data_IF_345971983567
#
_entry.id   IF_345971983567
#
_cell.length_a   1.000
_cell.length_b   1.000
_cell.length_c   1.000
_cell.angle_alpha   90.00
_cell.angle_beta   90.00
_cell.angle_gamma   90.00
#
_symmetry.space_group_name_H-M   'P 1'
#
loop_
_entity.id
_entity.type
_entity.pdbx_description
1 polymer ?
#
# COMPACT_ATOMS: atom_id res chain seq x y z
N UNK A 1 7.36 8.19 35.96
CA UNK A 1 6.09 7.27 36.02
C UNK A 1 6.13 6.53 34.92
N UNK A 2 6.28 5.21 35.20
CA UNK A 2 6.44 3.60 34.67
C UNK A 2 5.04 3.49 34.03
N UNK A 3 5.05 3.23 33.28
CA UNK A 3 3.60 3.25 31.97
C UNK A 3 3.35 1.77 32.05
N UNK A 4 2.62 0.91 33.11
CA UNK A 4 2.06 -0.25 33.07
C UNK A 4 1.51 -0.68 31.49
N UNK A 5 2.17 -1.51 30.50
CA UNK A 5 2.06 -1.97 29.40
C UNK A 5 1.09 -3.36 30.20
N UNK A 6 -0.08 -3.30 29.60
CA UNK A 6 -0.64 -4.94 30.28
C UNK A 6 -0.20 -5.85 29.24
N UNK A 7 -0.42 -7.01 29.40
CA UNK A 7 0.75 -8.52 28.65
C UNK A 7 -0.48 -8.63 27.54
N UNK A 8 -1.31 -7.55 27.42
CA UNK A 8 -2.22 -8.46 26.13
C UNK A 8 -1.99 -7.36 25.10
N UNK A 9 -1.07 -5.86 25.25
CA UNK A 9 -0.16 -5.13 24.29
C UNK A 9 1.08 -6.27 23.83
N UNK A 10 1.43 -6.76 24.77
CA UNK A 10 2.99 -7.56 24.40
C UNK A 10 2.66 -8.19 23.18
N UNK A 11 1.45 -9.20 22.82
CA UNK A 11 1.50 -10.11 21.58
C UNK A 11 1.52 -9.98 20.81
N UNK A 12 1.96 -10.38 19.98
CA UNK A 12 1.44 -9.44 17.98
C UNK A 12 0.43 -10.16 17.65
N UNK A 13 -0.46 -9.75 16.71
CA UNK A 13 -1.64 -10.27 16.33
C UNK A 13 -1.38 -10.99 14.74
N UNK A 14 -1.76 -12.02 14.48
CA UNK A 14 -2.07 -12.58 12.98
C UNK A 14 -3.09 -11.82 12.30
N UNK A 15 -3.02 -10.58 11.56
CA UNK A 15 -3.99 -9.89 11.11
C UNK A 15 -3.80 -10.61 9.38
N UNK A 16 -5.08 -11.38 9.06
CA UNK A 16 -5.38 -11.42 7.87
C UNK A 16 -5.94 -10.26 6.86
N UNK A 17 -5.59 -9.95 5.52
CA UNK A 17 -5.81 -9.28 4.78
C UNK A 17 -6.54 -10.25 3.36
N UNK A 18 -8.04 -9.80 3.45
CA UNK A 18 -8.26 -10.67 2.17
C UNK A 18 -9.04 -9.95 1.04
N UNK A 19 -8.96 -9.74 0.05
CA UNK A 19 -9.84 -9.27 -1.05
C UNK A 19 -11.15 -10.03 -1.02
N UNK A 20 -12.47 -9.21 -1.11
CA UNK A 20 -13.43 -10.01 -1.26
C UNK A 20 -14.07 -9.76 -2.70
N UNK A 21 -14.13 -11.53 -3.28
CA UNK A 21 -14.64 -11.74 -4.52
C UNK A 21 -15.59 -12.80 -4.06
N UNK A 22 -16.33 -13.38 -5.05
CA UNK A 22 -16.84 -14.43 -5.24
C UNK A 22 -17.00 -15.87 -4.52
N UNK A 23 -16.10 -15.97 -3.45
CA UNK A 23 -15.27 -16.87 -2.76
C UNK A 23 -15.24 -16.79 -1.44
N UNK A 24 -15.88 -17.86 -0.59
CA UNK A 24 -15.94 -17.68 0.30
C UNK A 24 -14.43 -18.56 1.60
N UNK A 25 -14.73 -19.98 0.65
CA UNK A 25 -13.59 -20.82 1.15
C UNK A 25 -12.18 -20.51 1.24
N UNK A 26 -12.26 -19.83 0.44
CA UNK A 26 -10.28 -19.04 0.42
C UNK A 26 -9.93 -17.98 1.05
N UNK A 27 -10.87 -17.60 1.82
CA UNK A 27 -11.02 -16.55 3.03
C UNK A 27 -10.83 -16.97 4.24
N UNK A 28 -12.09 -17.59 4.36
CA UNK A 28 -12.28 -18.24 5.58
C UNK A 28 -11.50 -19.79 6.45
N UNK A 29 -11.48 -20.66 5.70
CA UNK A 29 -10.84 -21.84 5.47
C UNK A 29 -9.14 -21.50 6.41
N UNK A 30 -8.45 -20.44 5.34
CA UNK A 30 -7.08 -19.49 5.56
C UNK A 30 -6.76 -19.39 7.01
N UNK A 31 -8.02 -18.44 7.53
CA UNK A 31 -8.38 -17.42 8.50
C UNK A 31 -7.84 -18.76 9.93
N UNK A 32 -9.40 -19.55 9.62
CA UNK A 32 -8.86 -20.77 10.78
C UNK A 32 -7.77 -21.22 10.77
N UNK A 33 -7.07 -21.90 9.52
CA UNK A 33 -6.43 -23.06 10.02
C UNK A 33 -4.64 -22.04 10.11
N UNK A 34 -4.41 -21.18 10.33
CA UNK A 34 -3.31 -20.02 10.05
C UNK A 34 -3.78 -19.59 11.69
N UNK A 35 -4.98 -19.65 12.14
CA UNK A 35 -5.45 -19.23 13.82
C UNK A 35 -5.22 -17.36 13.36
N UNK A 36 -5.86 -16.87 12.40
CA UNK A 36 -6.31 -15.01 12.82
C UNK A 36 -6.26 -14.55 13.36
N UNK A 37 -6.44 -14.27 14.22
CA UNK A 37 -6.51 -13.29 15.49
C UNK A 37 -7.84 -12.02 14.92
N UNK A 38 -7.56 -11.24 13.97
CA UNK A 38 -8.53 -10.50 12.79
C UNK A 38 -8.16 -10.45 11.48
N UNK A 39 -9.47 -10.53 10.59
CA UNK A 39 -9.46 -10.90 9.16
C UNK A 39 -9.41 -9.02 8.50
N UNK A 40 -8.92 -8.10 8.06
CA UNK A 40 -9.68 -7.33 7.04
C UNK A 40 -9.67 -8.21 5.90
N UNK A 41 -11.25 -7.22 5.50
CA UNK A 41 -12.00 -7.49 3.93
C UNK A 41 -11.80 -6.46 2.87
N UNK A 42 -11.43 -6.60 2.50
CA UNK A 42 -11.32 -4.94 1.12
C UNK A 42 -12.21 -5.53 0.34
N UNK A 43 -13.45 -4.88 0.78
CA UNK A 43 -14.67 -4.57 -0.92
C UNK A 43 -14.53 -3.43 -1.28
N UNK A 44 -15.57 -3.62 -2.33
CA UNK A 44 -15.61 -2.70 -3.16
C UNK A 44 -16.20 -1.58 -2.65
N UNK A 45 -15.62 -0.44 -3.17
CA UNK A 45 -16.38 1.11 -2.63
C UNK A 45 -17.79 1.16 -3.09
N UNK A 46 -18.15 0.51 -4.73
CA UNK A 46 -19.12 0.27 -5.28
C UNK A 46 -19.75 -0.18 -4.57
N UNK A 47 -20.61 -0.16 -3.04
CA UNK A 47 -21.54 -1.27 -2.56
C UNK A 47 -23.03 -1.64 -3.56
N UNK A 48 -23.07 -0.68 -3.72
CA UNK A 48 -24.53 -0.49 -4.77
C UNK A 48 -24.83 -1.12 -5.83
N UNK A 49 -23.33 -1.48 -6.25
CA UNK A 49 -23.53 -2.12 -7.59
C UNK A 49 -22.74 -3.67 -7.61
N UNK A 50 -21.77 -3.82 -6.20
CA UNK A 50 -21.23 -4.89 -5.73
C UNK A 50 -21.66 -6.33 -5.84
N UNK A 51 -21.55 -7.05 -7.01
CA UNK A 51 -21.78 -8.57 -6.84
C UNK A 51 -21.34 -9.83 -5.66
N UNK A 52 -20.43 -9.00 -4.99
CA UNK A 52 -19.82 -9.87 -3.93
C UNK A 52 -19.92 -9.73 -2.26
N UNK A 53 -21.20 -8.94 -2.47
CA UNK A 53 -21.76 -8.50 -0.84
C UNK A 53 -22.17 -9.45 -0.18
N UNK A 54 -23.10 -10.35 -0.84
CA UNK A 54 -23.72 -12.02 -0.36
C UNK A 54 -22.33 -12.51 0.11
N UNK A 55 -21.41 -12.65 -0.48
CA UNK A 55 -20.45 -13.72 0.15
C UNK A 55 -19.67 -12.65 1.12
N UNK A 56 -18.88 -11.63 0.84
CA UNK A 56 -18.75 -11.13 2.29
C UNK A 56 -19.79 -10.95 3.28
N UNK A 57 -21.16 -10.91 3.26
CA UNK A 57 -22.27 -11.58 4.49
C UNK A 57 -21.73 -12.43 4.81
N UNK A 58 -21.46 -13.68 4.27
CA UNK A 58 -21.54 -15.37 4.33
C UNK A 58 -19.99 -15.62 5.18
N UNK A 59 -19.07 -14.28 4.69
CA UNK A 59 -17.76 -15.00 5.46
C UNK A 59 -17.28 -14.14 6.85
N UNK A 60 -17.74 -13.08 7.01
CA UNK A 60 -18.56 -12.24 8.07
C UNK A 60 -19.01 -13.15 8.91
N UNK A 61 -20.48 -13.91 8.97
CA UNK A 61 -20.95 -14.66 9.63
C UNK A 61 -20.39 -16.01 9.55
N UNK A 62 -19.62 -16.50 9.06
CA UNK A 62 -18.52 -18.03 8.97
C UNK A 62 -17.21 -17.37 10.23
N UNK A 63 -16.59 -16.49 9.90
CA UNK A 63 -15.50 -15.89 10.63
C UNK A 63 -16.10 -15.61 12.41
N UNK A 64 -17.21 -15.06 12.30
CA UNK A 64 -17.89 -14.65 13.69
C UNK A 64 -18.60 -15.84 14.24
N UNK A 65 -18.47 -16.97 13.69
CA UNK A 65 -18.97 -18.65 14.37
C UNK A 65 -17.46 -18.93 14.46
N UNK A 66 -16.38 -18.97 13.86
CA UNK A 66 -14.83 -19.20 14.34
C UNK A 66 -14.63 -18.18 15.56
N UNK A 67 -14.67 -17.30 15.66
CA UNK A 67 -14.71 -16.58 16.95
C UNK A 67 -12.99 -15.33 16.36
N UNK A 68 -13.39 -15.60 14.90
CA UNK A 68 -12.64 -14.03 14.36
C UNK A 68 -13.41 -13.11 14.31
N UNK A 69 -12.69 -12.55 15.11
CA UNK A 69 -12.82 -11.06 14.45
C UNK A 69 -12.37 -10.28 12.74
N UNK A 70 -13.13 -9.81 12.55
CA UNK A 70 -13.38 -9.23 10.74
C UNK A 70 -13.57 -7.66 10.81
N UNK A 71 -13.44 -6.58 10.27
CA UNK A 71 -13.29 -5.49 9.87
C UNK A 71 -13.25 -5.49 8.39
N UNK A 72 -14.53 -4.53 7.84
CA UNK A 72 -14.25 -4.37 6.37
C UNK A 72 -13.55 -3.02 6.00
N UNK A 73 -12.72 -3.11 4.70
CA UNK A 73 -12.11 -1.73 4.35
C UNK A 73 -12.57 -1.33 2.76
N UNK A 74 -12.90 -0.32 2.91
CA UNK A 74 -13.35 -0.38 0.96
C UNK A 74 -12.29 0.50 -0.07
N UNK A 75 -12.26 -0.26 -1.02
CA UNK A 75 -11.33 -0.02 -2.15
C UNK A 75 -11.85 -0.11 -3.27
N UNK A 76 -11.41 1.35 -4.52
CA UNK A 76 -12.06 0.88 -6.04
C UNK A 76 -11.19 -0.75 -6.50
N UNK A 77 -11.74 -1.62 -6.74
CA UNK A 77 -11.70 -2.70 -7.02
C UNK A 77 -10.68 -2.60 -8.71
N UNK A 78 -10.75 -1.44 -9.43
CA UNK A 78 -10.60 -1.40 -10.52
C UNK A 78 -9.17 -0.23 -10.50
N UNK A 79 -9.00 -0.01 -9.40
CA UNK A 79 -7.97 0.73 -9.23
C UNK A 79 -6.57 0.45 -8.57
N UNK A 80 -5.54 -0.15 -8.98
CA UNK A 80 -4.30 -1.13 -8.79
C UNK A 80 -3.68 0.09 -7.23
N UNK A 81 -3.62 1.02 -7.46
CA UNK A 81 -2.50 1.84 -6.43
C UNK A 81 -4.11 2.19 -5.19
N UNK A 82 -5.18 2.10 -5.33
CA UNK A 82 -6.03 2.01 -4.10
C UNK A 82 -6.08 0.89 -3.34
N UNK A 83 -5.97 -0.04 -3.79
CA UNK A 83 -5.55 -1.23 -3.14
C UNK A 83 -4.45 -1.51 -2.25
N UNK A 84 -3.52 -0.99 -3.39
CA UNK A 84 -2.01 -0.82 -2.62
C UNK A 84 -2.11 -0.15 -1.20
N UNK A 85 -3.02 1.34 -1.75
CA UNK A 85 -3.12 2.21 -0.28
C UNK A 85 -3.60 1.72 0.47
N UNK A 86 -5.21 0.92 0.37
CA UNK A 86 -5.85 0.39 1.76
C UNK A 86 -5.05 -0.46 2.54
N UNK A 87 -4.14 -1.81 1.73
CA UNK A 87 -3.16 -2.56 2.73
C UNK A 87 -2.08 -1.90 3.43
N UNK A 88 -1.56 -0.72 2.82
CA UNK A 88 -0.61 -0.07 3.58
C UNK A 88 -1.06 0.61 4.88
N UNK A 89 -2.26 1.45 4.79
CA UNK A 89 -3.05 1.58 5.72
C UNK A 89 -3.02 0.98 6.93
N UNK A 90 -3.81 -0.33 6.70
CA UNK A 90 -3.84 -1.47 7.57
C UNK A 90 -2.26 -1.86 8.46
N UNK A 91 -1.41 -2.07 7.42
CA UNK A 91 0.06 -2.34 8.20
C UNK A 91 0.26 -1.30 8.73
N UNK A 92 0.04 0.21 8.80
CA UNK A 92 0.25 1.00 9.51
C UNK A 92 -0.24 1.41 10.64
N UNK A 93 -1.88 0.61 10.56
CA UNK A 93 -2.39 0.99 11.76
C UNK A 93 -1.64 -0.25 12.91
N UNK A 94 -1.31 -1.43 12.32
CA UNK A 94 -0.78 -2.20 13.58
C UNK A 94 0.33 -2.96 12.95
N UNK A 95 1.04 -1.76 13.29
CA UNK A 95 2.99 -1.93 13.04
C UNK A 95 3.54 -3.03 13.84
N UNK A 96 3.49 -3.35 14.40
CA UNK A 96 3.73 -4.07 15.33
C UNK A 96 3.46 -6.41 14.83
N UNK A 97 2.57 -6.49 14.19
CA UNK A 97 1.97 -7.37 13.90
C UNK A 97 2.42 -7.88 13.06
N UNK A 98 1.75 -9.55 12.80
CA UNK A 98 1.98 -10.42 12.07
C UNK A 98 1.04 -10.57 10.42
N UNK A 99 1.19 -10.33 9.07
CA UNK A 99 -0.01 -10.05 8.17
C UNK A 99 0.22 -11.12 7.48
N UNK A 100 -1.34 -11.76 6.69
CA UNK A 100 -1.06 -12.59 5.99
C UNK A 100 -1.70 -11.65 4.95
N UNK A 101 -1.63 -11.98 3.90
CA UNK A 101 -1.92 -11.27 2.47
C UNK A 101 -2.84 -12.00 1.61
N UNK A 102 -4.04 -12.20 1.58
CA UNK A 102 -4.50 -13.43 0.29
C UNK A 102 -4.18 -12.81 -0.59
N UNK A 103 -3.72 -13.57 -2.17
CA UNK A 103 -3.40 -13.31 -3.55
C UNK A 103 -4.61 -13.74 -4.05
N UNK A 104 -5.37 -14.68 -3.63
CA UNK A 104 -5.90 -15.37 -3.96
C UNK A 104 -7.63 -15.01 -4.62
N UNK A 105 -8.14 -14.53 -3.22
CA UNK A 105 -9.41 -14.09 -3.65
C UNK A 105 -9.64 -12.90 -3.67
N UNK A 106 -10.75 -12.03 -4.55
CA UNK A 106 -10.81 -11.28 -4.93
C UNK A 106 -10.70 -11.20 -6.96
N UNK A 107 -10.35 -10.09 -7.22
CA UNK A 107 -10.18 -10.23 -8.60
C UNK A 107 -8.53 -9.81 -8.46
N UNK A 108 -8.10 -9.97 -10.05
CA UNK A 108 -6.63 -10.04 -10.48
C UNK A 108 -6.05 -8.75 -10.34
N UNK A 109 -6.74 -7.78 -9.97
CA UNK A 109 -6.19 -6.96 -9.85
C UNK A 109 -5.94 -6.54 -8.36
N UNK A 110 -6.85 -6.95 -7.74
CA UNK A 110 -6.82 -7.39 -5.87
C UNK A 110 -5.13 -8.10 -5.71
N UNK A 111 -5.32 -8.80 -6.33
CA UNK A 111 -4.20 -10.15 -6.09
C UNK A 111 -2.62 -9.58 -6.83
N UNK A 112 -2.90 -9.08 -8.09
CA UNK A 112 -1.42 -8.11 -7.96
C UNK A 112 -1.26 -6.83 -7.20
N UNK A 113 -2.56 -6.08 -6.43
CA UNK A 113 -2.26 -4.58 -5.90
C UNK A 113 -2.13 -5.25 -4.42
N UNK A 114 -2.34 -6.40 -3.85
CA UNK A 114 -2.02 -7.08 -2.36
C UNK A 114 -0.54 -7.46 -2.55
N UNK A 115 0.11 -8.47 -3.71
CA UNK A 115 1.43 -8.64 -3.75
C UNK A 115 2.26 -7.57 -4.01
N UNK A 116 2.16 -6.76 -4.71
CA UNK A 116 2.69 -5.70 -5.01
C UNK A 116 3.00 -4.63 -3.44
N UNK A 117 1.83 -4.60 -2.83
CA UNK A 117 1.59 -4.02 -0.89
C UNK A 117 2.69 -4.92 -0.47
N UNK A 118 3.46 -5.92 -0.47
CA UNK A 118 3.99 -7.28 0.63
C UNK A 118 4.90 -6.52 0.14
N UNK A 119 5.23 -6.71 -1.35
CA UNK A 119 6.60 -6.49 -2.03
C UNK A 119 7.71 -4.20 -1.26
N UNK A 120 6.20 -3.72 -1.74
CA UNK A 120 6.46 -2.66 -0.63
C UNK A 120 6.69 -2.05 0.45
N UNK A 121 6.39 -2.87 1.43
CA UNK A 121 6.09 -2.62 2.64
C UNK A 121 6.83 -3.64 3.84
N UNK A 122 6.88 -4.17 3.24
CA UNK A 122 8.25 -5.37 4.10
C UNK A 122 9.43 -4.80 4.46
N UNK A 123 9.35 -4.03 5.81
CA UNK A 123 10.25 -3.86 5.74
C UNK A 123 11.46 -5.10 7.52
N UNK A 124 10.47 -5.71 7.57
CA UNK A 124 10.44 -6.44 8.66
C UNK A 124 10.41 -7.87 8.96
N UNK A 125 10.05 -8.60 7.98
CA UNK A 125 9.69 -9.54 7.10
C UNK A 125 8.51 -10.16 8.15
N UNK A 126 8.08 -9.35 8.17
CA UNK A 126 6.25 -9.57 8.85
C UNK A 126 4.95 -9.79 8.16
N UNK A 127 5.23 -9.54 6.75
CA UNK A 127 4.33 -9.49 5.54
C UNK A 127 4.41 -10.52 5.05
N UNK A 128 3.43 -11.58 5.24
CA UNK A 128 3.35 -13.38 4.14
C UNK A 128 2.28 -13.39 3.46
N UNK A 129 2.67 -12.70 2.00
CA UNK A 129 1.71 -13.30 1.03
C UNK A 129 1.66 -14.72 0.56
N UNK A 130 0.27 -14.81 0.75
CA UNK A 130 -0.33 -16.60 0.39
C UNK A 130 -1.29 -16.83 -0.67
N UNK A 131 -1.41 -17.83 -1.33
CA UNK A 131 -2.73 -18.25 -2.42
C UNK A 131 -2.94 -19.87 -1.62
N UNK A 132 -4.21 -19.43 -0.83
CA UNK A 132 -5.03 -20.87 -0.99
C UNK A 132 -5.42 -21.40 -2.27
N UNK A 133 -4.95 -22.26 -2.48
CA UNK A 133 -5.32 -23.47 -3.96
C UNK A 133 -6.92 -24.10 -3.32
N UNK A 134 -7.71 -23.60 -4.12
CA UNK A 134 -9.22 -24.41 -4.10
C UNK A 134 -8.94 -25.64 -4.51
N UNK A 135 -9.70 -26.29 -3.60
CA UNK A 135 -10.38 -27.55 -3.99
C UNK A 135 -11.20 -28.19 -5.25
N UNK A 136 -11.73 -27.65 -5.55
CA UNK A 136 -13.18 -27.58 -6.46
C UNK A 136 -13.04 -25.88 -7.43
N UNK A 137 -13.20 -26.49 -8.69
CA UNK A 137 -13.57 -25.30 -9.47
C UNK A 137 -14.02 -25.73 -10.67
N UNK A 138 -15.77 -25.50 -9.74
CA UNK A 138 -17.16 -25.89 -10.97
C UNK A 138 -17.29 -25.12 -12.13
N UNK A 139 -17.87 -25.07 -12.73
CA UNK A 139 -18.34 -24.72 -14.25
C UNK A 139 -18.90 -23.56 -13.48
N UNK A 140 -19.46 -22.22 -13.58
CA UNK A 140 -19.57 -21.03 -13.26
C UNK A 140 -21.59 -21.27 -13.44
N UNK A 141 -22.00 -20.86 -12.21
CA UNK A 141 -23.66 -20.74 -12.10
C UNK A 141 -23.75 -19.46 -11.51
N UNK A 142 -24.48 -18.76 -11.56
CA UNK A 142 -25.22 -17.46 -11.23
C UNK A 142 -25.21 -17.45 -9.54
N UNK A 143 -25.00 -16.72 -8.55
CA UNK A 143 -25.31 -16.65 -7.52
C UNK A 143 -24.32 -18.30 -6.36
N UNK A 144 -23.65 -19.17 -6.75
CA UNK A 144 -22.78 -20.21 -6.08
C UNK A 144 -21.67 -19.05 -6.26
N UNK A 145 -20.32 -19.34 -5.30
CA UNK A 145 -19.34 -19.18 -5.15
C UNK A 145 -18.55 -20.16 -6.53
N UNK A 146 -17.25 -19.15 -6.73
CA UNK A 146 -16.22 -19.96 -7.84
C UNK A 146 -15.68 -21.29 -8.03
N UNK A 147 -15.32 -21.29 -6.12
CA UNK A 147 -14.50 -22.08 -5.77
C UNK A 147 -14.87 -22.87 -4.41
N UNK A 148 -14.42 -24.48 -4.28
CA UNK A 148 -14.96 -24.80 -3.48
C UNK A 148 -13.91 -25.37 -2.33
N UNK A 149 -13.63 -25.15 -0.82
CA UNK A 149 -12.25 -26.33 -0.18
C UNK A 149 -11.24 -25.49 -0.41
N UNK A 150 -10.52 -25.69 0.06
CA UNK A 150 -9.18 -25.26 0.07
C UNK A 150 -8.31 -26.77 0.28
N UNK A 151 -7.36 -27.24 -0.60
CA UNK A 151 -6.57 -28.01 -1.13
C UNK A 151 -5.46 -27.64 0.09
N UNK A 152 -4.50 -27.17 -0.25
CA UNK A 152 -3.35 -26.08 0.22
C UNK A 152 -3.10 -24.94 0.21
N UNK A 153 -2.33 -24.35 0.78
CA UNK A 153 -2.03 -23.04 1.56
C UNK A 153 -0.61 -22.85 1.28
N UNK A 154 -0.16 -22.12 -0.08
CA UNK A 154 1.31 -21.85 -0.69
C UNK A 154 1.12 -20.59 0.23
N UNK A 155 2.42 -20.11 0.81
CA UNK A 155 3.22 -19.34 1.18
C UNK A 155 4.25 -18.98 -0.40
N UNK A 156 4.23 -17.79 -0.68
CA UNK A 156 4.54 -17.20 -1.66
C UNK A 156 5.97 -16.03 -1.65
N UNK A 157 6.88 -16.11 -2.01
CA UNK A 157 7.95 -14.90 -1.91
C UNK A 157 7.92 -14.11 -2.38
N UNK A 158 8.11 -12.97 -1.40
CA UNK A 158 8.27 -11.64 -1.32
C UNK A 158 9.82 -10.86 -1.03
N UNK A 159 10.08 -10.25 -2.28
CA UNK A 159 11.37 -9.49 -2.21
C UNK A 159 10.93 -8.13 -2.27
N UNK A 160 11.44 -7.43 -1.41
CA UNK A 160 11.85 -6.52 -1.38
C UNK A 160 11.87 -5.18 -2.66
N UNK A 161 10.82 -4.65 -3.11
CA UNK A 161 11.11 -3.43 -4.04
C UNK A 161 11.57 -2.22 -3.66
N UNK A 162 12.65 -1.69 -4.48
CA UNK A 162 13.29 -0.26 -3.97
C UNK A 162 12.16 0.67 -4.05
N UNK A 163 12.54 1.59 -3.14
CA UNK A 163 11.69 2.37 -3.05
C UNK A 163 12.41 4.28 -2.93
N UNK A 164 12.27 4.90 -3.34
CA UNK A 164 12.45 6.25 -2.92
C UNK A 164 13.00 6.68 -1.90
N UNK A 165 14.41 7.02 -1.28
CA UNK A 165 14.83 7.31 0.36
C UNK A 165 13.88 8.08 0.86
N UNK A 166 13.43 8.64 2.16
CA UNK A 166 13.23 9.66 2.88
C UNK A 166 12.99 10.76 1.93
N UNK A 167 14.17 11.44 1.60
CA UNK A 167 14.55 12.90 1.10
C UNK A 167 13.92 13.18 -0.27
N UNK A 168 13.66 11.87 -0.88
CA UNK A 168 13.19 11.80 -2.24
C UNK A 168 11.45 11.74 -2.08
N UNK A 169 10.83 10.87 -1.03
CA UNK A 169 9.44 11.32 -0.46
C UNK A 169 9.50 12.41 -0.32
N UNK A 170 9.64 13.18 0.77
CA UNK A 170 9.81 14.00 1.06
C UNK A 170 9.80 15.52 -0.04
N UNK A 171 10.76 15.35 -0.63
CA UNK A 171 10.35 16.22 -2.21
C UNK A 171 8.65 16.24 -2.98
N UNK A 172 8.47 14.86 -3.27
CA UNK A 172 7.03 14.38 -3.63
C UNK A 172 5.84 15.27 -2.78
N UNK A 173 6.02 14.80 -1.43
CA UNK A 173 4.85 15.24 -0.63
C UNK A 173 4.83 16.84 -0.93
N UNK A 174 6.10 18.11 -1.19
CA UNK A 174 6.50 18.87 -1.17
C UNK A 174 5.66 19.12 -2.73
N UNK A 175 5.73 18.46 -3.41
CA UNK A 175 4.98 18.83 -5.18
C UNK A 175 3.69 18.61 -4.77
N UNK A 176 2.95 17.35 -4.11
CA UNK A 176 1.87 17.27 -3.74
C UNK A 176 1.20 18.31 -3.18
N UNK A 177 1.72 19.20 -1.87
CA UNK A 177 1.11 20.23 -1.24
C UNK A 177 0.95 21.07 -1.87
N UNK A 178 1.71 21.13 -3.08
CA UNK A 178 2.00 22.64 -4.09
C UNK A 178 0.70 21.91 -5.47
N UNK A 179 -0.23 21.36 -5.76
CA UNK A 179 -1.10 20.77 -6.66
C UNK A 179 -0.82 20.00 -7.60
N UNK A 180 0.74 19.40 -7.21
CA UNK A 180 1.30 18.64 -8.31
C UNK A 180 2.59 19.16 -8.99
N UNK A 181 2.56 20.75 -9.05
CA UNK A 181 3.33 21.68 -9.43
C UNK A 181 3.69 22.59 -8.62
N UNK A 182 5.39 22.66 -8.84
CA UNK A 182 5.93 23.79 -8.22
C UNK A 182 6.88 24.13 -8.75
N UNK A 183 7.32 25.73 -8.83
CA UNK A 183 8.69 26.33 -9.28
C UNK A 183 9.72 25.85 -8.26
N UNK A 184 10.68 25.73 -9.23
CA UNK A 184 12.08 25.35 -8.43
C UNK A 184 12.78 25.76 -7.96
N UNK A 185 12.48 27.44 -7.67
CA UNK A 185 12.95 28.25 -6.77
C UNK A 185 12.38 27.95 -5.28
N UNK A 186 11.20 27.93 -5.48
CA UNK A 186 10.10 27.29 -4.43
C UNK A 186 10.38 25.79 -3.53
N UNK A 187 10.23 25.08 -4.50
CA UNK A 187 11.31 23.94 -4.17
C UNK A 187 12.57 24.28 -3.19
N UNK A 188 13.26 24.56 -3.58
CA UNK A 188 14.62 24.66 -2.88
C UNK A 188 14.59 25.48 -1.94
N UNK A 189 14.08 26.39 -2.13
CA UNK A 189 13.40 27.16 -0.62
C UNK A 189 13.62 26.16 0.41
N UNK A 190 12.12 26.07 0.43
CA UNK A 190 11.01 24.84 1.09
C UNK A 190 12.05 23.66 1.64
N UNK A 191 12.69 22.86 0.87
CA UNK A 191 13.79 21.90 0.75
C UNK A 191 14.83 22.25 1.63
N UNK A 192 14.92 23.29 1.74
CA UNK A 192 16.72 23.79 2.74
C UNK A 192 15.51 24.03 4.02
N UNK A 193 14.71 24.65 4.22
CA UNK A 193 13.53 25.14 5.62
C UNK A 193 13.44 23.78 6.06
N UNK A 194 12.78 22.87 5.49
CA UNK A 194 12.64 21.44 6.16
C UNK A 194 13.67 20.93 6.27
N UNK A 195 14.87 21.31 5.83
CA UNK A 195 16.36 20.31 6.15
C UNK A 195 16.70 18.92 5.34
N UNK A 196 15.83 19.01 4.25
CA UNK A 196 16.04 18.01 3.12
C UNK A 196 17.21 18.03 2.53
N UNK A 197 17.68 19.97 2.39
CA UNK A 197 18.76 19.94 1.37
C UNK A 197 19.40 20.93 3.11
N UNK A 198 21.09 20.03 3.09
CA UNK A 198 21.79 20.91 3.72
C UNK A 198 22.60 21.37 2.99
N UNK A 199 22.72 23.04 2.98
CA UNK A 199 24.15 23.54 2.18
C UNK A 199 24.78 24.43 2.92
N UNK A 200 26.07 23.68 2.49
CA UNK A 200 27.79 24.00 3.64
C UNK A 200 28.21 24.97 2.62
N UNK A 201 28.01 26.15 2.48
CA UNK A 201 28.60 27.36 1.63
C UNK A 201 28.50 28.59 2.13
N UNK A 202 29.49 29.46 1.24
CA UNK A 202 29.85 30.58 2.15
C UNK A 202 28.46 31.43 1.34
N UNK A 203 27.94 32.61 2.18
CA UNK A 203 26.49 33.55 1.23
C UNK A 203 26.73 33.72 0.23
N UNK A 204 27.97 34.55 -0.67
CA UNK A 204 28.37 34.38 -2.14
C UNK A 204 27.34 33.41 -2.52
N UNK A 205 27.52 32.34 -2.69
CA UNK A 205 27.96 30.88 -3.10
C UNK A 205 26.62 30.15 -2.78
N UNK A 206 25.51 30.53 -1.91
CA UNK A 206 25.07 29.94 -1.16
C UNK A 206 23.56 29.35 -1.75
N UNK A 207 22.83 29.93 -2.65
CA UNK A 207 21.60 30.63 -3.70
C UNK A 207 22.43 29.47 -5.13
N UNK A 208 23.44 29.25 -5.49
CA UNK A 208 24.19 28.35 -6.32
C UNK A 208 24.44 27.07 -5.96
N UNK A 209 25.09 27.06 -4.85
CA UNK A 209 25.23 25.13 -4.19
C UNK A 209 23.74 24.89 -3.73
N UNK A 210 22.78 25.77 -3.47
CA UNK A 210 21.64 25.51 -3.25
C UNK A 210 21.09 24.26 -4.17
N UNK A 211 20.33 25.33 -5.79
CA UNK A 211 20.68 24.49 -6.74
C UNK A 211 21.01 23.42 -7.02
N UNK A 212 22.54 23.02 -7.20
CA UNK A 212 23.49 22.27 -7.57
C UNK A 212 22.72 21.27 -6.38
N UNK A 213 22.83 21.44 -5.55
CA UNK A 213 22.62 20.20 -4.57
C UNK A 213 21.31 19.51 -4.95
N UNK A 214 19.94 20.54 -4.87
CA UNK A 214 18.67 19.99 -5.31
C UNK A 214 18.84 19.20 -6.21
N UNK A 215 19.43 19.77 -7.71
CA UNK A 215 19.58 19.08 -9.21
C UNK A 215 19.93 17.51 -8.69
N UNK A 216 21.49 17.90 -8.21
CA UNK A 216 22.19 16.46 -8.15
C UNK A 216 21.62 15.15 -7.13
N UNK A 217 20.80 15.60 -5.61
CA UNK A 217 20.40 14.94 -4.98
C UNK A 217 19.02 14.55 -5.20
N UNK A 218 18.27 15.25 -5.54
CA UNK A 218 17.06 15.14 -5.54
C UNK A 218 16.26 14.71 -7.11
N UNK A 219 16.84 16.32 -7.69
CA UNK A 219 15.98 16.25 -8.91
C UNK A 219 16.27 15.07 -10.22
N UNK A 220 17.19 15.03 -10.19
CA UNK A 220 17.56 13.62 -10.99
C UNK A 220 17.49 12.52 -10.70
N UNK A 221 17.86 11.63 -9.65
CA UNK A 221 17.22 10.84 -9.52
C UNK A 221 15.32 10.45 -9.26
N UNK A 222 14.79 11.72 -9.18
CA UNK A 222 13.25 11.61 -9.05
C UNK A 222 12.96 11.58 -10.74
N UNK A 223 14.10 12.17 -11.59
CA UNK A 223 13.39 12.72 -13.01
C UNK A 223 13.65 11.31 -13.96
N UNK A 224 15.06 11.13 -13.57
CA UNK A 224 15.99 10.13 -14.36
C UNK A 224 15.76 8.02 -14.11
N UNK A 225 16.07 8.21 -12.76
CA UNK A 225 16.08 6.98 -11.77
C UNK A 225 14.38 6.24 -12.01
N UNK A 226 13.22 7.06 -11.30
CA UNK A 226 12.47 7.00 -10.60
C UNK A 226 10.96 7.86 -11.86
N UNK A 227 11.30 8.08 -12.97
CA UNK A 227 10.51 9.14 -13.74
C UNK A 227 8.64 9.50 -12.79
N UNK A 228 9.76 10.34 -11.99
CA UNK A 228 8.36 10.54 -10.93
C UNK A 228 8.14 12.22 -11.26
N UNK A 229 8.71 12.63 -11.76
CA UNK A 229 8.73 14.34 -12.39
C UNK A 229 9.39 14.62 -13.16
N UNK A 230 8.85 15.85 -13.61
CA UNK A 230 9.54 16.53 -15.17
C UNK A 230 9.95 18.14 -14.49
N UNK A 231 10.82 18.36 -15.40
CA UNK A 231 11.17 19.89 -15.60
C UNK A 231 10.72 20.98 -17.01
N UNK A 232 9.86 21.52 -16.51
CA UNK A 232 9.47 22.42 -17.66
C UNK A 232 10.12 23.59 -17.77
N UNK A 233 10.71 24.32 -18.59
CA UNK A 233 11.02 26.00 -18.61
C UNK A 233 9.94 26.58 -19.07
N UNK A 234 9.11 27.82 -18.73
CA UNK A 234 8.62 28.46 -18.32
C UNK A 234 9.08 29.89 -18.93
N UNK A 235 8.98 30.47 -19.67
CA UNK A 235 10.21 31.81 -19.71
C UNK A 235 11.23 31.64 -19.04
N UNK A 236 11.26 32.56 -17.61
CA UNK A 236 12.68 32.64 -16.94
C UNK A 236 12.65 31.70 -15.67
N UNK A 237 11.48 31.24 -15.68
CA UNK A 237 11.29 29.97 -14.72
C UNK A 237 11.46 28.79 -14.73
N UNK A 238 12.05 27.46 -14.10
CA UNK A 238 11.80 26.28 -14.09
C UNK A 238 10.54 25.83 -13.28
N UNK A 239 9.86 25.15 -13.98
CA UNK A 239 8.74 24.28 -13.07
C UNK A 239 9.28 22.74 -13.11
N UNK A 240 9.09 22.13 -11.90
CA UNK A 240 8.97 20.82 -11.42
C UNK A 240 7.57 20.56 -11.37
N UNK A 241 7.02 19.27 -11.87
CA UNK A 241 5.67 18.55 -11.93
C UNK A 241 5.64 17.13 -11.81
N UNK A 242 4.64 16.54 -11.04
CA UNK A 242 4.33 14.93 -11.49
C UNK A 242 4.18 15.03 -12.88
N UNK A 243 5.05 13.35 -13.01
CA UNK A 243 4.44 12.30 -13.95
C UNK A 243 3.44 11.98 -14.17
N UNK A 244 2.79 11.07 -14.83
CA UNK A 244 1.99 10.14 -14.54
C UNK A 244 2.00 9.12 -13.20
N UNK A 245 3.34 8.28 -13.74
CA UNK A 245 4.21 7.75 -12.75
C UNK A 245 4.35 8.10 -11.23
N UNK A 246 4.18 9.31 -11.33
CA UNK A 246 4.86 10.34 -10.15
C UNK A 246 3.60 10.26 -9.80
N UNK A 247 2.56 10.69 -10.13
CA UNK A 247 1.33 10.48 -9.07
C UNK A 247 0.61 9.67 -8.81
N UNK A 248 0.61 8.45 -9.37
CA UNK A 248 0.44 6.83 -9.10
C UNK A 248 1.32 6.45 -8.03
N UNK A 249 2.87 7.03 -7.97
CA UNK A 249 3.41 6.67 -6.93
C UNK A 249 2.98 7.92 -5.46
N UNK A 250 2.65 8.58 -5.80
CA UNK A 250 2.16 9.45 -4.67
C UNK A 250 0.80 8.99 -3.97
N UNK A 251 0.37 8.11 -4.79
CA UNK A 251 -1.52 7.33 -3.96
C UNK A 251 -0.32 6.46 -3.27
N UNK A 252 0.48 5.69 -3.11
CA UNK A 252 0.91 4.59 -2.19
C UNK A 252 1.91 5.09 -1.07
N UNK A 253 2.80 5.84 -1.54
CA UNK A 253 4.54 6.11 -1.25
C UNK A 253 3.98 6.75 0.12
N UNK A 254 2.95 7.94 0.09
CA UNK A 254 2.90 8.84 1.51
C UNK A 254 1.10 9.27 1.20
#
# INVERSE_FOLDING_TARGET
MYTVHTMESMLNLRVHIAPVGFEIDRVVVPAVKMKADLVYLIADENIATDKSTKFQTEIVKQLKKKKIDSKIVYANRLQLFDIIRVVKEIILDHRDDDFYVNVASGSKIHAIGCMMACMVFDNRKKIHPFYPQAKEYPAYKDNEQQTYGVEEIYELPSYQLLTPNNDLIEILKIIKENDGRIQKKKLAEIAEERKILNINAREENHSQARFASLDKKLIRPLMHTWNFIEEEKIGKNRWISFTNDGKNASEFLF
#
